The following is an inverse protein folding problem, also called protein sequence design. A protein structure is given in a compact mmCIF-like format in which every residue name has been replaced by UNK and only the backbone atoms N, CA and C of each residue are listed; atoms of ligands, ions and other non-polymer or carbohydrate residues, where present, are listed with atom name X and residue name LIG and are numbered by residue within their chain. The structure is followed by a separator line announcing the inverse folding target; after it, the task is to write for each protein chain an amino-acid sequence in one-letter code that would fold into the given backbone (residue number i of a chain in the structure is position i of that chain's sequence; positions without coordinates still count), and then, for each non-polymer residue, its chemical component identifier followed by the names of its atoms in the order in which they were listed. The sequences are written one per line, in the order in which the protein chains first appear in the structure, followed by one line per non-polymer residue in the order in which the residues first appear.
data_IF_854358243168
#
_entry.id   IF_854358243168
#
_cell.length_a   1.000
_cell.length_b   1.000
_cell.length_c   1.000
_cell.angle_alpha   90.00
_cell.angle_beta   90.00
_cell.angle_gamma   90.00
#
_symmetry.space_group_name_H-M   'P 1'
#
loop_
_entity.id
_entity.type
_entity.pdbx_description
1 polymer ?
#
# COMPACT_ATOMS: atom_id res chain seq x y z
N UNK A 1 -5.95 -4.57 -10.43
CA UNK A 1 -5.96 -4.42 -11.09
C UNK A 1 -4.73 -5.33 -12.51
N UNK A 2 -4.86 -5.74 -13.18
CA UNK A 2 -4.23 -7.26 -13.77
C UNK A 2 -4.68 -6.56 -14.98
N UNK A 3 -3.20 -7.21 -16.03
CA UNK A 3 -2.92 -7.41 -17.39
C UNK A 3 -2.56 -6.25 -17.66
N UNK A 4 -1.52 -5.71 -18.37
CA UNK A 4 -0.74 -4.89 -19.32
C UNK A 4 -0.57 -3.72 -18.18
N UNK A 5 -0.86 -2.18 -18.70
CA UNK A 5 -0.31 -1.79 -17.98
C UNK A 5 -1.46 -0.92 -17.10
N UNK A 6 -1.24 -0.02 -16.26
CA UNK A 6 -2.75 0.85 -15.36
C UNK A 6 -2.35 0.36 -13.88
N UNK A 7 -1.53 -0.71 -13.32
CA UNK A 7 -1.44 -1.13 -12.17
C UNK A 7 -1.37 0.53 -11.26
N UNK A 8 0.18 1.13 -11.48
CA UNK A 8 0.72 2.28 -11.24
C UNK A 8 -0.87 3.46 -10.59
N UNK A 9 -1.41 3.48 -11.71
CA UNK A 9 -2.39 4.68 -11.32
C UNK A 9 -3.69 3.74 -10.92
N UNK A 10 -4.00 2.60 -10.78
CA UNK A 10 -5.14 2.01 -9.44
C UNK A 10 -4.55 2.22 -8.77
N UNK A 11 -3.09 1.67 -8.28
CA UNK A 11 -2.71 1.71 -6.73
C UNK A 11 -2.93 3.15 -6.55
N UNK A 12 -2.21 4.22 -7.24
CA UNK A 12 -2.50 6.08 -6.94
C UNK A 12 -3.86 6.24 -6.23
N UNK A 13 -4.93 5.67 -7.26
CA UNK A 13 -6.18 6.04 -6.73
C UNK A 13 -6.60 5.59 -5.34
N UNK A 14 -6.39 3.90 -5.51
CA UNK A 14 -6.56 3.40 -3.61
C UNK A 14 -5.69 3.73 -2.35
N UNK A 15 -4.72 3.94 -3.09
CA UNK A 15 -4.21 4.60 -1.97
C UNK A 15 -4.34 5.90 -1.16
N UNK A 16 -4.77 7.11 -2.32
CA UNK A 16 -6.03 7.82 -1.84
C UNK A 16 -7.03 8.09 -0.59
N UNK A 17 -7.45 6.44 -0.83
CA UNK A 17 -8.53 6.48 0.10
C UNK A 17 -8.03 5.87 1.54
N UNK A 18 -7.07 5.49 1.43
CA UNK A 18 -6.33 5.30 2.86
C UNK A 18 -5.82 6.35 3.25
N UNK A 19 -5.06 7.09 2.34
CA UNK A 19 -4.64 8.47 2.98
C UNK A 19 -5.66 9.27 3.55
N UNK A 20 -6.66 9.24 2.73
CA UNK A 20 -7.55 10.27 3.23
C UNK A 20 -8.38 9.75 4.95
N UNK A 21 -8.26 8.79 5.14
CA UNK A 21 -8.73 7.75 6.08
C UNK A 21 -7.82 7.71 7.68
N UNK A 22 -6.98 8.57 7.11
CA UNK A 22 -5.92 8.41 8.39
C UNK A 22 -4.76 7.14 8.67
N UNK A 23 -4.79 6.57 7.15
CA UNK A 23 -4.36 4.88 7.50
C UNK A 23 -2.79 5.12 6.73
N UNK A 24 -1.79 4.46 7.86
CA UNK A 24 -0.38 4.55 6.68
C UNK A 24 -0.59 3.31 6.04
N UNK A 25 0.63 3.58 4.56
CA UNK A 25 0.56 3.15 3.68
C UNK A 25 1.54 2.30 3.81
N UNK A 26 1.82 1.23 3.97
CA UNK A 26 3.32 0.19 3.64
C UNK A 26 3.55 -0.20 2.40
N UNK A 27 5.09 -0.28 2.47
CA UNK A 27 5.56 0.25 1.09
C UNK A 27 6.39 -0.98 0.95
N UNK A 28 7.15 -1.53 -0.22
CA UNK A 28 8.51 -2.28 -0.73
C UNK A 28 9.43 -1.30 -1.20
N UNK A 29 10.14 -1.91 -1.64
CA UNK A 29 11.34 -1.25 -2.03
C UNK A 29 11.07 -0.64 -3.44
N UNK A 30 10.05 -0.97 -4.46
CA UNK A 30 9.56 -0.93 -5.59
C UNK A 30 7.94 -0.94 -5.56
N UNK A 31 7.52 -0.13 -7.02
CA UNK A 31 6.12 -0.71 -7.18
C UNK A 31 5.63 -1.86 -7.02
N UNK A 32 4.56 -1.86 -6.05
CA UNK A 32 3.77 -3.39 -5.78
C UNK A 32 3.26 -3.87 -7.32
N UNK A 33 3.56 -4.26 -8.04
CA UNK A 33 2.78 -5.62 -8.58
C UNK A 33 4.05 -6.76 -9.42
N UNK A 34 3.11 -7.56 -9.76
CA UNK A 34 3.57 -8.65 -10.76
C UNK A 34 3.63 -8.88 -11.72
N UNK A 35 4.01 -9.45 -12.73
CA UNK A 35 3.50 -9.89 -14.12
C UNK A 35 3.36 -11.38 -14.22
N UNK A 36 2.25 -11.66 -14.80
CA UNK A 36 1.84 -12.94 -15.48
C UNK A 36 0.80 -13.43 -16.31
N UNK A 37 0.10 -13.75 -17.44
CA UNK A 37 -1.29 -13.95 -17.45
C UNK A 37 -1.08 -15.49 -16.28
N UNK A 38 -1.17 -16.06 -16.10
CA UNK A 38 -1.29 -17.53 -15.31
C UNK A 38 -0.41 -17.38 -14.10
N UNK A 39 -1.00 -18.33 -13.19
CA UNK A 39 -0.21 -18.60 -12.01
C UNK A 39 1.63 -19.06 -11.93
N UNK A 40 1.60 -19.72 -13.15
CA UNK A 40 2.67 -20.14 -13.10
C UNK A 40 4.15 -18.92 -13.78
N UNK A 41 3.36 -17.97 -14.81
CA UNK A 41 4.28 -16.99 -15.10
C UNK A 41 4.01 -16.07 -13.52
N UNK A 42 3.24 -15.87 -13.47
CA UNK A 42 3.60 -14.91 -12.05
C UNK A 42 4.61 -15.37 -11.07
N UNK A 43 5.01 -16.59 -10.51
CA UNK A 43 6.07 -17.62 -9.70
C UNK A 43 7.49 -17.24 -10.46
N UNK A 44 7.30 -17.04 -12.35
CA UNK A 44 8.76 -16.62 -12.91
C UNK A 44 9.25 -15.33 -13.15
N UNK A 45 8.08 -14.02 -12.44
CA UNK A 45 8.08 -12.90 -11.99
C UNK A 45 9.41 -12.76 -11.10
N UNK A 46 10.67 -12.78 -10.89
CA UNK A 46 11.36 -12.74 -9.40
C UNK A 46 11.37 -11.44 -9.02
N UNK A 47 11.21 -10.72 -9.76
CA UNK A 47 11.15 -9.25 -9.32
C UNK A 47 9.89 -8.85 -8.87
N UNK A 48 8.63 -9.04 -9.31
CA UNK A 48 7.44 -9.28 -8.88
C UNK A 48 7.17 -10.09 -7.31
N UNK A 49 7.53 -11.03 -7.60
CA UNK A 49 7.77 -11.99 -6.21
C UNK A 49 8.50 -11.54 -4.98
N UNK A 50 9.65 -10.97 -5.65
CA UNK A 50 10.41 -10.08 -4.12
C UNK A 50 9.82 -8.82 -3.83
N UNK A 51 9.36 -8.19 -4.35
CA UNK A 51 8.44 -6.95 -4.30
C UNK A 51 7.59 -7.15 -3.23
N UNK A 52 6.53 -8.15 -3.49
CA UNK A 52 6.04 -8.58 -2.70
C UNK A 52 6.34 -9.78 -1.49
N UNK A 53 6.75 -10.59 -1.68
CA UNK A 53 7.76 -10.69 -0.25
C UNK A 53 8.01 -9.56 0.90
N UNK A 54 8.91 -9.00 0.06
CA UNK A 54 9.19 -8.00 0.86
C UNK A 54 8.02 -6.57 1.78
N UNK A 55 6.92 -6.78 0.81
CA UNK A 55 6.44 -5.59 0.96
C UNK A 55 5.32 -6.17 2.17
N UNK A 56 5.11 -8.02 2.46
CA UNK A 56 4.78 -9.05 3.41
C UNK A 56 5.36 -8.48 5.01
N UNK A 57 6.91 -8.57 4.32
CA UNK A 57 7.80 -8.26 5.82
C UNK A 57 7.77 -7.23 6.22
N UNK A 58 7.99 -5.81 5.51
CA UNK A 58 7.68 -4.54 5.80
C UNK A 58 6.28 -4.45 6.76
N UNK A 59 5.49 -4.85 6.35
CA UNK A 59 3.89 -5.15 6.78
C UNK A 59 4.16 -5.96 8.20
N UNK A 60 4.92 -6.48 8.36
CA UNK A 60 4.71 -7.63 9.47
C UNK A 60 5.70 -6.41 10.25
N UNK A 61 7.11 -5.99 10.14
CA UNK A 61 7.42 -5.49 10.98
C UNK A 61 6.89 -3.98 11.46
N UNK A 62 5.93 -3.35 10.68
CA UNK A 62 5.46 -1.76 10.76
C UNK A 62 4.27 -2.46 11.79
N UNK A 63 3.44 -3.66 11.63
CA UNK A 63 2.38 -4.01 12.64
C UNK A 63 3.29 -4.26 13.93
N UNK A 64 4.55 -4.94 14.32
CA UNK A 64 5.08 -4.86 15.65
C UNK A 64 5.74 -3.81 16.06
N UNK A 65 6.00 -2.56 15.57
CA UNK A 65 6.19 -1.14 15.73
C UNK A 65 4.95 -0.74 15.78
N UNK A 66 3.79 -0.82 15.69
CA UNK A 66 2.87 -0.52 16.32
C UNK A 66 2.41 -1.04 17.34
N UNK A 67 2.31 -2.49 17.49
CA UNK A 67 1.98 -2.91 19.04
C UNK A 67 2.99 -2.48 19.87
N UNK A 68 4.52 -2.55 19.87
CA UNK A 68 5.05 -1.80 20.76
C UNK A 68 5.52 -0.30 21.03
N UNK A 69 5.16 0.44 20.38
CA UNK A 69 4.89 1.65 20.39
C UNK A 69 3.33 2.13 21.03
N UNK A 70 3.41 3.72 21.35
CA UNK A 70 2.64 4.34 21.57
C UNK A 70 1.21 4.25 21.40
N UNK A 71 -0.07 4.65 21.79
CA UNK A 71 -1.26 4.63 20.84
C UNK A 71 -0.95 5.51 20.21
N UNK A 72 -2.22 5.07 18.73
CA UNK A 72 -2.20 6.40 17.86
C UNK A 72 -2.73 7.76 18.13
N UNK A 73 -1.85 8.50 18.10
CA UNK A 73 -2.37 9.95 18.23
C UNK A 73 -4.13 9.93 17.81
N UNK A 74 -5.07 10.78 18.33
CA UNK A 74 -6.26 10.97 18.40
C UNK A 74 -6.05 12.68 17.60
N UNK A 75 -6.51 12.81 16.42
CA UNK A 75 -6.74 14.07 15.04
C UNK A 75 -8.06 14.29 15.22
N UNK A 76 -8.15 15.80 15.67
CA UNK A 76 -9.69 16.78 15.53
C UNK A 76 -9.34 17.02 14.43
N UNK A 77 -10.47 16.79 13.61
CA UNK A 77 -11.06 17.65 11.96
C UNK A 77 -11.60 18.62 12.10
N UNK A 78 -10.95 19.83 11.63
CA UNK A 78 -11.85 20.88 11.30
C UNK A 78 -11.94 20.71 10.14
N UNK A 79 -13.69 21.90 9.41
CA UNK A 79 -13.61 21.63 7.79
C UNK A 79 -13.55 23.27 7.14
N UNK A 80 -12.75 23.28 6.64
CA UNK A 80 -12.91 24.52 5.91
C UNK A 80 -14.08 24.69 5.52
N UNK A 81 -14.75 26.15 5.42
CA UNK A 81 -16.03 26.30 5.21
C UNK A 81 -15.96 27.80 4.79
N UNK A 82 -16.04 28.09 3.68
CA UNK A 82 -15.85 29.98 3.10
C UNK A 82 -17.47 30.31 2.42
N UNK A 83 -18.87 29.69 2.79
CA UNK A 83 -19.87 30.00 3.13
C UNK A 83 -20.06 30.87 4.03
N UNK A 84 -20.98 32.25 3.90
CA UNK A 84 -20.86 32.68 4.91
C UNK A 84 -22.73 32.53 5.24
#
# INVERSE_FOLDING_TARGET
SCRRGGASSTFDMLNKYFSMNNMPIVTSQYWNMVHGNTPDEVRQDKEGMRTMYNLGRNMAWMIKCIQAGPEHPQNEKESTNFIR
#
